data_IF_141451552073
#
_entry.id   IF_141451552073
#
_cell.length_a   1.000
_cell.length_b   1.000
_cell.length_c   1.000
_cell.angle_alpha   90.00
_cell.angle_beta   90.00
_cell.angle_gamma   90.00
#
_symmetry.space_group_name_H-M   'P 1'
#
loop_
_entity.id
_entity.type
_entity.pdbx_description
1 polymer ?
#
# COMPACT_ATOMS: atom_id res chain seq x y z
N UNK A 1 -14.67 14.16 -11.86
CA UNK A 1 -13.90 13.04 -11.79
C UNK A 1 -13.37 12.86 -13.39
N UNK A 2 -14.08 12.70 -14.54
CA UNK A 2 -14.42 12.15 -15.81
C UNK A 2 -13.55 13.16 -16.77
N UNK A 3 -13.85 14.58 -16.49
CA UNK A 3 -12.98 15.33 -17.06
C UNK A 3 -11.30 15.72 -17.08
N UNK A 4 -11.04 15.87 -15.50
CA UNK A 4 -9.60 15.79 -15.45
C UNK A 4 -8.75 15.02 -15.90
N UNK A 5 -9.33 13.39 -15.72
CA UNK A 5 -8.68 12.43 -16.50
C UNK A 5 -8.38 12.49 -17.70
N UNK A 6 -9.81 12.79 -18.58
CA UNK A 6 -9.35 13.30 -19.76
C UNK A 6 -8.47 14.52 -20.45
N UNK A 7 -8.66 15.50 -19.25
CA UNK A 7 -7.26 16.47 -19.55
C UNK A 7 -5.86 15.71 -19.47
N UNK A 8 -5.87 15.02 -18.20
CA UNK A 8 -4.94 14.42 -18.07
C UNK A 8 -4.25 13.34 -19.35
N UNK A 9 -4.95 12.57 -19.88
CA UNK A 9 -4.60 11.94 -21.22
C UNK A 9 -4.67 13.20 -22.19
N UNK A 10 -5.31 14.14 -22.33
CA UNK A 10 -4.66 15.35 -23.48
C UNK A 10 -3.50 15.33 -23.32
N UNK A 11 -3.03 16.08 -22.35
CA UNK A 11 -2.42 16.81 -21.75
C UNK A 11 -1.07 15.97 -21.98
N UNK A 12 -0.99 14.50 -21.83
CA UNK A 12 0.18 13.46 -22.00
C UNK A 12 1.01 13.37 -23.65
N UNK A 13 -0.11 14.19 -24.28
CA UNK A 13 0.15 14.12 -25.87
C UNK A 13 1.11 15.48 -26.15
N UNK A 14 1.45 16.42 -24.96
CA UNK A 14 1.80 17.42 -25.16
C UNK A 14 3.06 18.36 -24.42
N UNK A 15 3.41 19.49 -24.87
CA UNK A 15 5.37 19.66 -24.03
C UNK A 15 4.40 20.88 -22.93
N UNK A 16 3.38 20.50 -22.23
CA UNK A 16 2.93 21.35 -21.41
C UNK A 16 3.56 22.09 -20.05
N UNK A 17 4.08 22.71 -20.13
CA UNK A 17 4.79 23.41 -19.11
C UNK A 17 4.01 24.51 -18.08
N UNK A 18 4.02 24.39 -16.80
CA UNK A 18 3.29 25.08 -15.97
C UNK A 18 3.58 26.71 -15.80
N UNK A 19 4.72 26.99 -16.51
CA UNK A 19 5.21 28.24 -16.36
C UNK A 19 4.99 29.07 -17.42
N UNK A 20 4.44 28.25 -18.86
CA UNK A 20 4.17 28.87 -20.31
C UNK A 20 3.19 28.52 -20.47
N UNK A 21 2.14 28.49 -20.12
CA UNK A 21 0.86 27.56 -20.81
C UNK A 21 0.56 28.20 -21.71
N UNK A 22 0.24 29.04 -22.28
CA UNK A 22 0.56 29.83 -23.40
C UNK A 22 1.13 29.39 -24.61
N UNK A 23 2.04 28.43 -24.90
CA UNK A 23 2.65 27.97 -25.59
C UNK A 23 2.81 26.26 -25.66
N UNK A 24 1.50 26.09 -25.22
CA UNK A 24 1.44 24.85 -25.28
C UNK A 24 1.84 23.99 -26.76
N UNK A 25 2.04 22.92 -26.98
CA UNK A 25 2.21 22.35 -28.48
C UNK A 25 2.33 20.64 -28.59
N UNK A 26 1.44 20.41 -29.36
CA UNK A 26 1.16 18.86 -29.48
C UNK A 26 2.60 18.26 -29.86
N UNK A 27 3.13 17.20 -29.44
CA UNK A 27 4.33 16.62 -29.39
C UNK A 27 4.10 15.21 -29.99
N UNK A 28 2.84 14.58 -29.73
CA UNK A 28 2.72 13.44 -30.35
C UNK A 28 3.19 12.11 -29.49
N UNK A 29 3.77 11.49 -29.34
CA UNK A 29 4.35 10.36 -28.60
C UNK A 29 5.89 10.19 -27.95
N UNK A 30 6.32 11.88 -28.04
CA UNK A 30 7.64 12.26 -27.61
C UNK A 30 8.24 11.54 -26.32
N UNK A 31 7.04 12.15 -25.45
CA UNK A 31 6.69 12.28 -23.95
C UNK A 31 7.06 10.64 -23.67
N UNK A 32 6.30 9.64 -24.39
CA UNK A 32 6.35 8.38 -24.01
C UNK A 32 7.39 7.64 -24.53
N UNK A 33 7.94 7.97 -25.63
CA UNK A 33 9.38 7.94 -26.19
C UNK A 33 10.17 7.78 -25.03
N UNK A 34 10.25 8.85 -24.38
CA UNK A 34 11.45 9.74 -23.39
C UNK A 34 11.31 8.38 -21.96
N UNK A 35 9.43 8.25 -21.98
CA UNK A 35 9.22 7.56 -20.39
C UNK A 35 9.76 6.03 -20.79
N UNK A 36 9.77 5.33 -21.53
CA UNK A 36 10.07 4.02 -21.91
C UNK A 36 11.68 4.18 -21.76
N UNK A 37 12.26 4.98 -22.10
CA UNK A 37 14.06 5.34 -22.12
C UNK A 37 14.71 5.81 -20.44
N UNK A 38 13.53 6.11 -20.07
CA UNK A 38 14.12 6.84 -18.72
C UNK A 38 13.82 5.74 -17.56
N UNK A 39 15.47 5.96 -16.66
CA UNK A 39 15.98 4.94 -15.66
C UNK A 39 14.82 5.59 -14.74
N UNK A 40 14.46 6.59 -14.06
CA UNK A 40 14.15 6.85 -13.11
C UNK A 40 12.67 6.87 -13.33
N UNK A 41 11.74 6.60 -14.00
CA UNK A 41 10.61 5.85 -14.59
C UNK A 41 10.52 4.46 -13.68
N UNK A 42 11.73 4.04 -14.73
CA UNK A 42 11.95 2.36 -14.37
C UNK A 42 11.91 1.97 -12.81
N UNK A 43 13.24 2.66 -12.55
CA UNK A 43 13.13 2.65 -11.04
C UNK A 43 11.72 3.02 -9.83
N UNK A 44 10.88 3.73 -10.32
CA UNK A 44 9.46 4.10 -9.90
C UNK A 44 8.33 2.88 -9.77
N UNK A 45 8.56 2.70 -10.54
CA UNK A 45 7.71 1.40 -11.04
C UNK A 45 8.18 0.01 -10.79
N UNK A 46 9.70 -0.58 -10.73
CA UNK A 46 9.77 -1.26 -9.72
C UNK A 46 9.45 -1.11 -8.39
N UNK A 47 10.17 -0.07 -7.49
CA UNK A 47 9.71 0.02 -6.33
C UNK A 47 8.19 -0.07 -6.08
N UNK A 48 7.44 0.58 -6.78
CA UNK A 48 5.75 0.47 -6.69
C UNK A 48 5.35 -1.00 -6.69
N UNK A 49 5.98 -2.17 -7.41
CA UNK A 49 5.23 -3.06 -7.56
C UNK A 49 5.72 -3.70 -6.31
N UNK A 50 7.01 -3.60 -5.84
CA UNK A 50 7.83 -4.30 -4.98
C UNK A 50 6.99 -3.74 -3.53
N UNK A 51 6.62 -3.27 -3.39
CA UNK A 51 6.07 -2.55 -2.56
C UNK A 51 4.87 -3.09 -2.11
N UNK A 52 4.02 -2.83 -3.72
CA UNK A 52 2.67 -3.67 -3.53
C UNK A 52 2.63 -4.95 -3.33
N UNK A 53 2.96 -5.83 -4.14
CA UNK A 53 3.52 -7.20 -4.10
C UNK A 53 4.10 -7.61 -2.81
N UNK A 54 4.16 -6.85 -1.81
CA UNK A 54 5.26 -7.33 -0.47
C UNK A 54 3.94 -6.54 0.87
N UNK A 55 3.11 -5.62 0.39
CA UNK A 55 2.30 -4.79 1.34
C UNK A 55 0.62 -5.07 1.57
N UNK A 56 0.64 -6.12 0.16
CA UNK A 56 -1.07 -6.73 0.34
C UNK A 56 -0.84 -8.28 0.94
N UNK A 57 -0.12 -8.83 1.04
CA UNK A 57 -0.07 -10.25 1.67
C UNK A 57 0.37 -10.32 3.13
N UNK A 58 0.74 -8.79 3.19
CA UNK A 58 1.38 -8.75 4.62
C UNK A 58 0.55 -8.36 5.71
N UNK A 59 -0.12 -7.21 4.65
CA UNK A 59 -1.62 -6.42 5.40
C UNK A 59 -2.76 -6.78 5.48
N UNK A 60 -3.17 -7.75 4.52
CA UNK A 60 -4.41 -8.69 4.75
C UNK A 60 -3.84 -10.31 5.36
N UNK A 61 -2.94 -10.30 5.94
CA UNK A 61 -2.68 -11.92 6.58
C UNK A 61 -2.25 -11.02 8.12
N UNK A 62 -1.91 -9.96 8.73
CA UNK A 62 -2.17 -9.43 10.15
C UNK A 62 -3.66 -8.75 10.25
N UNK A 63 -4.01 -8.46 9.44
CA UNK A 63 -5.42 -7.91 9.42
C UNK A 63 -6.10 -9.46 9.62
N UNK A 64 -6.19 -10.15 8.94
CA UNK A 64 -6.90 -10.93 9.08
C UNK A 64 -6.70 -12.03 10.49
N UNK A 65 -5.51 -12.14 10.91
CA UNK A 65 -4.93 -12.43 12.18
C UNK A 65 -5.71 -11.68 13.52
N UNK A 66 -6.30 -10.21 13.13
CA UNK A 66 -6.80 -9.39 14.03
C UNK A 66 -8.05 -9.83 14.09
N UNK A 67 -8.35 -10.20 12.72
CA UNK A 67 -9.93 -10.05 12.81
C UNK A 67 -10.26 -11.80 13.71
N UNK A 68 -9.56 -12.62 13.42
CA UNK A 68 -9.99 -13.84 14.59
C UNK A 68 -9.44 -13.61 16.06
N UNK A 69 -8.06 -12.91 16.12
CA UNK A 69 -8.47 -12.59 17.45
C UNK A 69 -9.42 -11.69 18.50
N UNK A 70 -9.90 -10.90 17.59
CA UNK A 70 -11.25 -10.47 17.92
C UNK A 70 -12.24 -10.88 18.11
N UNK A 71 -12.30 -11.68 17.14
CA UNK A 71 -13.67 -12.33 16.57
C UNK A 71 -14.65 -12.90 17.73
N UNK A 72 -13.96 -13.17 18.66
CA UNK A 72 -14.41 -13.81 20.05
C UNK A 72 -15.06 -13.18 20.79
N UNK A 73 -16.41 -13.67 21.55
CA UNK A 73 -17.26 -12.40 22.40
C UNK A 73 -17.23 -12.60 24.07
N UNK A 74 -15.54 -12.41 23.74
CA UNK A 74 -15.13 -11.78 25.12
C UNK A 74 -15.13 -10.48 25.35
N UNK A 75 -15.61 -10.15 26.83
CA UNK A 75 -15.50 -8.89 27.58
C UNK A 75 -14.23 -8.36 27.07
N UNK A 76 -14.31 -6.77 26.97
CA UNK A 76 -13.01 -5.70 26.48
C UNK A 76 -12.73 -6.16 25.11
N UNK A 77 -13.16 -6.96 24.00
CA UNK A 77 -13.24 -7.27 23.12
C UNK A 77 -13.35 -5.58 21.78
N UNK A 78 -14.30 -4.14 22.29
CA UNK A 78 -14.35 -3.49 21.93
C UNK A 78 -13.25 -2.43 22.07
N UNK A 79 -13.03 -2.46 23.21
CA UNK A 79 -11.43 -1.76 23.37
C UNK A 79 -10.26 -1.97 22.11
N UNK A 80 -9.98 -3.09 22.34
CA UNK A 80 -8.55 -3.91 20.95
C UNK A 80 -9.29 -3.71 19.66
N UNK A 81 -10.66 -3.34 19.52
CA UNK A 81 -11.02 -2.91 18.10
C UNK A 81 -10.94 -1.72 17.97
N UNK A 82 -11.19 -0.78 18.97
CA UNK A 82 -10.96 0.90 18.83
C UNK A 82 -9.36 1.15 18.65
N UNK A 83 -8.71 0.32 19.52
CA UNK A 83 -7.03 0.49 19.55
C UNK A 83 -6.36 -0.11 18.10
N UNK A 84 -7.10 -0.93 17.48
CA UNK A 84 -6.09 -1.29 16.20
C UNK A 84 -6.76 -0.34 15.20
N UNK A 85 -8.08 0.12 15.25
CA UNK A 85 -8.67 0.71 14.76
C UNK A 85 -7.99 2.18 14.31
N UNK A 86 -7.65 2.56 15.30
CA UNK A 86 -7.32 3.95 15.76
C UNK A 86 -6.20 4.69 15.17
N UNK A 87 -5.26 3.80 14.42
CA UNK A 87 -3.95 4.36 13.60
C UNK A 87 -4.44 4.71 12.26
N UNK A 88 -5.36 4.02 11.59
CA UNK A 88 -6.15 4.42 10.57
C UNK A 88 -6.78 5.60 10.54
N UNK A 89 -7.66 5.96 11.75
CA UNK A 89 -7.94 7.33 11.69
C UNK A 89 -7.11 8.43 11.62
N UNK A 90 -5.83 8.14 12.13
CA UNK A 90 -4.42 9.08 12.31
C UNK A 90 -4.50 9.73 10.95
N UNK A 91 -4.01 11.27 11.22
CA UNK A 91 -3.70 11.36 9.63
C UNK A 91 -2.15 10.68 9.29
N UNK A 92 -1.78 10.25 8.00
CA UNK A 92 -1.28 9.42 7.30
C UNK A 92 0.54 10.58 7.41
N UNK A 93 0.15 11.13 7.37
CA UNK A 93 1.48 12.74 7.62
C UNK A 93 1.53 12.24 9.25
N UNK A 94 1.00 12.79 9.96
CA UNK A 94 1.35 12.47 11.40
C UNK A 94 2.02 10.91 11.86
N UNK A 95 1.01 9.91 11.19
CA UNK A 95 2.06 8.66 11.42
C UNK A 95 3.28 8.76 11.01
N UNK A 96 3.55 8.99 9.25
CA UNK A 96 4.33 8.87 8.72
C UNK A 96 5.95 9.61 9.76
N UNK A 97 5.72 11.00 10.49
CA UNK A 97 6.68 11.79 10.90
C UNK A 97 6.86 10.77 12.60
N UNK A 98 5.87 10.29 13.13
CA UNK A 98 5.83 9.63 14.37
C UNK A 98 7.04 8.60 14.38
N UNK A 99 6.41 7.37 12.77
CA UNK A 99 7.40 6.42 12.63
C UNK A 99 9.04 6.91 12.53
N UNK A 100 9.02 8.22 11.59
CA UNK A 100 10.11 8.47 11.27
C UNK A 100 11.31 9.14 12.62
N UNK A 101 10.55 9.21 13.64
CA UNK A 101 11.57 9.43 14.86
C UNK A 101 11.38 7.98 15.65
N UNK A 102 10.57 6.79 15.68
CA UNK A 102 10.69 5.61 15.98
C UNK A 102 11.96 4.93 14.98
N UNK A 103 12.24 5.04 14.07
CA UNK A 103 13.21 4.53 12.85
C UNK A 103 14.47 5.45 12.84
N UNK A 104 14.87 6.32 13.74
CA UNK A 104 15.77 7.43 13.68
C UNK A 104 17.11 6.11 13.84
N UNK A 105 18.10 6.34 13.00
CA UNK A 105 19.78 5.69 13.18
C UNK A 105 20.01 5.14 14.45
N UNK A 106 20.24 6.57 15.45
CA UNK A 106 21.00 6.80 16.24
C UNK A 106 20.30 6.02 17.46
N UNK A 107 20.75 5.10 18.48
CA UNK A 107 19.92 4.23 19.02
C UNK A 107 19.87 5.52 20.39
N UNK A 108 20.40 6.62 21.07
CA UNK A 108 20.21 7.38 21.96
C UNK A 108 18.73 8.05 21.21
N UNK A 109 18.14 8.03 20.46
CA UNK A 109 17.27 9.11 19.98
C UNK A 109 15.90 8.13 19.15
N UNK A 110 16.25 6.89 18.59
CA UNK A 110 15.68 6.53 18.05
C UNK A 110 14.75 5.26 18.95
N UNK A 111 13.77 5.09 18.97
CA UNK A 111 13.27 4.22 20.16
C UNK A 111 13.53 2.40 20.02
N UNK A 112 13.19 1.63 18.11
CA UNK A 112 13.74 0.89 17.95
C UNK A 112 14.95 0.20 17.77
N UNK A 113 15.92 1.65 17.59
CA UNK A 113 17.56 0.96 17.45
C UNK A 113 17.71 0.86 18.94
N UNK A 114 17.18 1.90 19.92
CA UNK A 114 17.18 1.67 21.32
C UNK A 114 17.03 0.34 21.52
N UNK A 115 16.19 0.04 21.41
CA UNK A 115 15.72 -1.85 21.89
C UNK A 115 16.47 -2.30 21.19
N UNK A 116 16.92 -2.55 20.15
CA UNK A 116 17.60 -3.59 19.11
C UNK A 116 19.13 -3.72 20.12
N UNK A 117 19.54 -2.81 20.06
CA UNK A 117 21.10 -2.50 20.83
C UNK A 117 20.90 -3.66 22.02
N UNK A 118 19.72 -2.58 23.05
CA UNK A 118 19.64 -3.08 24.72
C UNK A 118 19.66 -5.11 24.17
N UNK A 119 18.99 -6.04 22.80
CA UNK A 119 19.31 -6.99 22.58
C UNK A 119 20.36 -7.73 22.06
N UNK A 120 21.34 -6.73 22.15
CA UNK A 120 22.42 -7.63 21.30
C UNK A 120 22.90 -6.78 19.84
N UNK A 121 21.57 -6.41 19.34
CA UNK A 121 21.61 -6.21 17.98
C UNK A 121 22.37 -5.17 17.46
N UNK A 122 22.95 -4.62 16.19
CA UNK A 122 23.59 -3.97 15.44
C UNK A 122 22.43 -2.90 14.79
N UNK A 123 22.66 -1.17 15.09
CA UNK A 123 21.58 -0.52 14.79
C UNK A 123 21.53 -0.83 13.66
N UNK A 124 20.18 -0.48 12.91
CA UNK A 124 19.57 -0.20 12.01
C UNK A 124 19.48 1.28 11.07
N UNK A 125 20.00 0.87 9.94
CA UNK A 125 19.60 1.98 9.45
C UNK A 125 17.93 1.91 8.35
N UNK A 126 17.21 1.96 9.29
CA UNK A 126 15.81 1.46 8.74
C UNK A 126 15.14 2.75 7.26
N UNK A 127 15.44 4.02 7.70
CA UNK A 127 15.57 4.84 6.54
C UNK A 127 16.26 5.52 5.68
N UNK A 128 17.62 5.39 6.42
CA UNK A 128 19.04 5.68 5.50
C UNK A 128 19.71 4.97 4.75
N UNK A 129 19.07 3.48 4.94
CA UNK A 129 20.15 2.08 4.01
C UNK A 129 18.67 1.79 2.76
N UNK A 130 19.62 2.66 1.54
CA UNK A 130 18.64 1.81 0.77
C UNK A 130 18.09 0.08 0.88
N UNK A 131 18.63 -0.78 1.31
CA UNK A 131 18.37 -2.22 1.88
C UNK A 131 16.76 -1.77 2.69
N UNK A 132 16.89 -0.97 3.10
CA UNK A 132 15.67 -1.14 4.43
C UNK A 132 14.69 -0.31 4.38
N UNK A 133 15.03 0.94 3.59
CA UNK A 133 13.96 2.04 3.56
C UNK A 133 12.56 1.54 3.09
N UNK A 134 12.47 0.73 2.32
CA UNK A 134 11.31 0.63 1.46
C UNK A 134 10.85 -0.81 2.49
N UNK A 135 11.22 -1.17 2.73
CA UNK A 135 10.77 -2.49 4.19
C UNK A 135 10.26 -1.75 5.29
N UNK A 136 11.00 -0.54 5.77
CA UNK A 136 10.38 -0.11 7.05
C UNK A 136 8.99 1.05 6.51
N UNK A 137 9.26 1.57 5.34
CA UNK A 137 7.91 1.79 5.21
C UNK A 137 6.47 1.04 4.66
N UNK A 138 7.16 -0.48 4.47
CA UNK A 138 5.97 -1.55 4.02
C UNK A 138 5.51 -1.70 5.73
N UNK A 139 6.26 -1.59 6.24
CA UNK A 139 5.40 -2.35 7.64
C UNK A 139 4.65 -1.23 8.40
N UNK A 140 5.51 -0.34 8.73
CA UNK A 140 5.09 1.22 9.03
C UNK A 140 3.28 1.28 8.27
N UNK A 141 3.22 0.84 6.72
CA UNK A 141 2.05 0.99 5.98
C UNK A 141 0.82 0.20 6.33
N UNK A 142 1.61 -1.28 6.77
CA UNK A 142 0.50 -2.73 6.79
C UNK A 142 -0.02 -2.09 8.21
N UNK A 143 0.90 -2.04 9.27
CA UNK A 143 0.57 -1.40 10.89
C UNK A 143 -1.09 -0.71 10.83
N UNK A 144 0.05 0.52 10.16
CA UNK A 144 -1.19 1.67 9.85
C UNK A 144 -2.73 1.48 9.38
N UNK A 145 -2.61 0.42 8.42
CA UNK A 145 -3.69 0.17 7.94
C UNK A 145 -4.75 -1.28 7.83
N UNK A 146 -4.31 -2.06 8.46
CA UNK A 146 -4.52 -3.78 8.88
C UNK A 146 -5.88 -3.20 9.65
N UNK A 147 -5.81 -2.41 10.52
CA UNK A 147 -7.11 -2.11 11.15
C UNK A 147 -8.67 -1.73 10.48
N UNK A 148 -8.21 -1.42 9.29
CA UNK A 148 -9.73 -1.09 8.06
C UNK A 148 -10.03 -2.26 7.96
N UNK A 149 -8.92 -3.27 7.16
CA UNK A 149 -9.23 -4.66 6.63
C UNK A 149 -9.76 -5.35 7.72
N UNK A 150 -9.09 -5.11 8.76
CA UNK A 150 -9.39 -5.98 10.05
C UNK A 150 -11.05 -6.13 10.33
N UNK A 151 -11.72 -4.74 10.63
CA UNK A 151 -12.76 -4.66 10.28
C UNK A 151 -14.15 -5.22 9.12
N UNK A 152 -12.89 -5.36 8.15
CA UNK A 152 -14.21 -6.32 7.01
C UNK A 152 -13.55 -7.39 6.94
N UNK A 153 -13.04 -8.58 7.45
CA UNK A 153 -12.84 -10.01 7.78
C UNK A 153 -13.29 -9.49 8.73
N UNK A 154 -13.22 -9.11 9.54
CA UNK A 154 -14.45 -9.14 11.19
C UNK A 154 -15.63 -9.50 11.12
N UNK A 155 -16.39 -8.59 10.08
CA UNK A 155 -17.71 -8.60 9.08
C UNK A 155 -18.15 -9.53 8.70
N UNK A 156 -16.89 -10.12 7.67
CA UNK A 156 -17.20 -11.60 7.10
C UNK A 156 -16.94 -12.65 7.83
N UNK A 157 -15.99 -12.42 8.83
CA UNK A 157 -16.10 -14.04 9.91
C UNK A 157 -17.47 -13.61 10.77
N UNK A 158 -17.96 -12.92 11.13
CA UNK A 158 -19.63 -12.93 11.45
C UNK A 158 -20.99 -13.42 10.83
N UNK A 159 -20.49 -13.30 9.20
CA UNK A 159 -21.70 -13.70 8.29
C UNK A 159 -21.26 -15.35 7.54
N UNK A 160 -20.33 -15.86 8.23
CA UNK A 160 -20.16 -17.59 8.08
C UNK A 160 -21.58 -17.80 9.36
N UNK A 161 -21.97 -19.29 8.85
CA UNK A 161 -23.19 -19.66 9.93
C UNK A 161 -22.26 -20.59 10.82
N UNK A 162 -22.85 -20.42 12.54
CA UNK A 162 -22.13 -21.34 13.11
C UNK A 162 -22.71 -22.64 12.94
N UNK A 163 -23.22 -23.54 12.29
CA UNK A 163 -23.63 -24.52 12.31
C UNK A 163 -22.65 -25.25 11.33
N UNK A 164 -22.07 -24.52 10.79
CA UNK A 164 -20.49 -25.11 9.32
C UNK A 164 -19.26 -25.12 10.43
N UNK A 165 -19.19 -24.61 11.90
CA UNK A 165 -18.52 -24.70 12.69
C UNK A 165 -18.48 -25.83 13.56
N UNK A 166 -20.16 -25.98 13.83
CA UNK A 166 -20.69 -27.51 14.78
C UNK A 166 -20.47 -28.41 14.27
N UNK A 167 -20.70 -28.37 12.78
CA UNK A 167 -20.86 -30.22 11.80
C UNK A 167 -19.20 -30.20 11.69
N UNK A 168 -18.14 -29.52 11.33
CA UNK A 168 -16.77 -29.91 11.61
C UNK A 168 -16.34 -29.85 13.05
N UNK A 169 -17.17 -29.15 13.90
CA UNK A 169 -16.79 -30.78 15.35
C UNK A 169 -17.25 -31.50 15.84
N UNK A 170 -18.16 -31.58 15.30
CA UNK A 170 -18.78 -33.46 15.33
C UNK A 170 -17.89 -34.32 14.25
N UNK A 171 -17.61 -33.98 12.88
CA UNK A 171 -16.54 -34.79 12.34
C UNK A 171 -15.19 -34.76 12.98
N UNK A 172 -14.55 -34.18 14.28
CA UNK A 172 -13.86 -34.37 14.80
C UNK A 172 -12.58 -33.40 14.19
N UNK A 173 -13.40 -31.97 13.11
CA UNK A 173 -11.97 -31.09 12.94
C UNK A 173 -11.70 -30.37 13.87
N UNK A 174 -10.09 -30.30 14.17
CA UNK A 174 -9.41 -29.36 15.40
C UNK A 174 -9.30 -28.23 14.57
N UNK A 175 -8.73 -27.04 15.28
CA UNK A 175 -8.84 -25.41 15.28
C UNK A 175 -7.98 -25.29 13.08
N UNK A 176 -7.34 -25.71 13.56
CA UNK A 176 -6.70 -25.73 12.32
C UNK A 176 -7.03 -26.45 10.68
N UNK A 177 -7.98 -27.43 10.81
CA UNK A 177 -9.15 -28.01 9.98
C UNK A 177 -9.86 -26.77 9.77
N UNK A 178 -10.81 -26.35 10.82
CA UNK A 178 -12.08 -25.56 10.64
C UNK A 178 -11.30 -24.14 10.33
N UNK A 179 -9.95 -23.98 10.57
CA UNK A 179 -9.56 -22.61 9.82
C UNK A 179 -9.93 -22.79 7.97
N UNK A 180 -9.09 -23.77 8.16
CA UNK A 180 -9.01 -24.10 6.49
C UNK A 180 -10.19 -24.65 5.25
N UNK A 181 -11.25 -25.49 6.26
CA UNK A 181 -12.19 -25.93 5.45
C UNK A 181 -13.60 -25.10 5.78
N UNK A 182 -13.59 -24.27 6.90
CA UNK A 182 -14.67 -23.61 6.63
C UNK A 182 -14.36 -22.12 6.84
N UNK A 183 -13.38 -21.81 7.85
CA UNK A 183 -13.12 -20.13 7.56
C UNK A 183 -12.69 -19.73 6.38
N UNK A 184 -11.68 -20.23 5.67
CA UNK A 184 -10.97 -19.30 4.90
C UNK A 184 -11.98 -19.68 3.76
N UNK A 185 -12.50 -20.87 3.16
CA UNK A 185 -13.59 -21.05 2.03
C UNK A 185 -15.00 -19.59 2.57
N UNK A 186 -15.25 -19.61 3.47
CA UNK A 186 -16.30 -18.46 3.65
C UNK A 186 -15.90 -17.22 3.89
N UNK A 187 -14.63 -17.13 3.84
CA UNK A 187 -14.09 -15.54 3.82
C UNK A 187 -13.80 -15.29 2.00
N UNK A 188 -13.49 -16.50 1.48
CA UNK A 188 -13.46 -16.22 -0.32
C UNK A 188 -13.66 -14.59 -0.43
N UNK A 189 -14.75 -14.89 -1.08
CA UNK A 189 -15.69 -13.69 -1.01
C UNK A 189 -14.66 -12.06 -0.71
N UNK A 190 -14.71 -12.20 0.81
CA UNK A 190 -14.22 -10.95 1.73
C UNK A 190 -12.99 -11.44 1.35
N UNK A 191 -12.17 -12.05 0.99
CA UNK A 191 -10.06 -11.31 1.12
C UNK A 191 -10.33 -11.36 0.04
N UNK A 192 -11.04 -11.75 -1.30
CA UNK A 192 -10.89 -10.68 -2.66
C UNK A 192 -11.22 -9.80 -2.96
N UNK A 193 -12.14 -9.35 -1.95
CA UNK A 193 -12.21 -7.97 -1.73
C UNK A 193 -11.60 -6.96 -1.26
N UNK A 194 -10.40 -7.57 0.09
CA UNK A 194 -9.57 -6.61 0.51
C UNK A 194 -8.47 -6.64 0.05
N UNK A 195 -7.98 -7.70 -0.65
CA UNK A 195 -6.78 -7.76 -1.96
C UNK A 195 -6.91 -6.80 -2.73
N UNK A 196 -8.08 -6.38 -3.28
CA UNK A 196 -8.50 -6.06 -4.91
C UNK A 196 -8.45 -4.31 -4.38
N UNK A 197 -8.60 -3.79 -2.68
CA UNK A 197 -9.19 -2.79 -2.54
C UNK A 197 -7.56 -2.14 -2.08
N UNK A 198 -6.89 -3.34 -1.22
CA UNK A 198 -5.25 -3.06 -0.57
C UNK A 198 -4.28 -2.73 -2.09
N UNK A 199 -4.64 -3.69 -3.23
CA UNK A 199 -3.65 -3.33 -3.65
C UNK A 199 -3.83 -2.23 -4.72
N UNK A 200 -5.36 -1.62 -5.29
CA UNK A 200 -5.07 -0.92 -5.39
C UNK A 200 -5.13 0.67 -4.83
N UNK A 201 -4.67 0.63 -3.39
CA UNK A 201 -4.54 1.62 -2.58
C UNK A 201 -2.77 1.90 -2.45
N UNK A 202 -2.26 0.15 -2.61
CA UNK A 202 -0.69 0.64 -2.29
C UNK A 202 -0.18 0.70 -3.96
N UNK A 203 -0.62 0.64 -4.62
CA UNK A 203 -0.19 1.41 -6.24
C UNK A 203 0.03 2.48 -5.86
N UNK A 204 -1.18 3.48 -5.26
CA UNK A 204 -0.96 4.96 -4.99
C UNK A 204 0.06 5.47 -4.01
N UNK A 205 0.56 4.82 -3.85
CA UNK A 205 1.84 5.60 -2.37
C UNK A 205 2.50 5.65 -2.63
N UNK A 206 2.11 7.33 -2.15
CA UNK A 206 2.73 8.30 -2.41
C UNK A 206 2.96 9.33 -0.59
N UNK A 207 2.10 9.54 0.01
CA UNK A 207 2.18 10.43 1.36
C UNK A 207 3.86 9.76 1.95
N UNK A 208 3.66 8.65 2.60
CA UNK A 208 5.05 7.75 2.94
C UNK A 208 6.26 8.12 2.38
N UNK A 209 6.79 8.06 1.34
CA UNK A 209 7.77 8.26 0.90
C UNK A 209 8.50 9.61 0.56
N UNK A 210 7.14 10.52 0.28
CA UNK A 210 7.05 11.77 0.47
C UNK A 210 7.91 12.53 1.74
N UNK A 211 7.30 12.01 3.11
CA UNK A 211 7.49 12.40 4.50
C UNK A 211 8.53 11.80 5.00
N UNK A 212 8.65 10.54 5.06
CA UNK A 212 10.15 9.42 5.27
C UNK A 212 10.86 10.00 4.53
N UNK A 213 11.29 9.80 3.67
CA UNK A 213 12.34 9.54 2.98
C UNK A 213 12.90 10.72 1.71
N UNK A 214 11.71 11.37 1.26
CA UNK A 214 11.66 12.11 0.15
C UNK A 214 12.33 11.07 -1.07
N UNK A 215 11.91 10.08 -1.02
CA UNK A 215 12.12 9.10 -2.27
C UNK A 215 13.36 8.26 -2.07
N UNK A 216 14.36 8.96 -0.63
CA UNK A 216 15.79 8.03 -1.08
C UNK A 216 15.47 7.20 0.02
N UNK A 217 16.56 6.78 -0.05
CA UNK A 217 18.11 6.76 -0.11
C UNK A 217 18.25 6.14 -1.50
N UNK A 218 19.35 6.86 -2.19
CA UNK A 218 19.38 6.44 -3.92
C UNK A 218 17.94 5.85 -4.53
N UNK A 219 17.11 6.86 -4.77
CA UNK A 219 16.10 6.39 -5.09
C UNK A 219 15.04 5.16 -5.03
N UNK A 220 15.39 4.54 -3.68
CA UNK A 220 14.75 3.32 -2.98
C UNK A 220 13.56 3.27 -2.56
N UNK A 221 12.94 4.35 -2.39
CA UNK A 221 11.83 4.48 -1.75
C UNK A 221 10.78 5.23 -3.37
N UNK A 222 11.82 6.07 -3.82
CA UNK A 222 10.39 6.89 -5.25
C UNK A 222 9.69 5.91 -5.63
N UNK A 223 8.64 6.15 -5.75
CA UNK A 223 7.12 5.28 -6.38
C UNK A 223 6.58 5.86 -7.59
N UNK A 224 6.03 5.42 -8.01
CA UNK A 224 5.03 6.57 -9.68
C UNK A 224 4.49 7.22 -9.25
N UNK A 225 3.95 7.43 -8.31
CA UNK A 225 2.50 8.75 -7.59
C UNK A 225 3.67 9.70 -7.42
N UNK A 226 4.69 9.65 -6.28
CA UNK A 226 6.18 10.21 -6.05
C UNK A 226 6.57 10.53 -7.01
N UNK A 227 7.16 10.14 -8.80
CA UNK A 227 7.70 10.50 -9.35
C UNK A 227 6.23 11.60 -10.73
N UNK A 228 5.34 11.31 -10.67
CA UNK A 228 4.58 12.27 -11.56
C UNK A 228 4.64 13.29 -10.26
N UNK A 229 4.40 13.41 -9.21
CA UNK A 229 4.53 14.56 -8.41
C UNK A 229 5.41 15.47 -8.51
N UNK A 230 6.81 14.66 -8.85
CA UNK A 230 8.08 15.42 -8.96
C UNK A 230 8.42 16.19 -10.08
N UNK A 231 7.91 15.40 -11.67
CA UNK A 231 7.95 15.85 -12.52
C UNK A 231 6.95 17.12 -12.65
N UNK A 232 5.84 16.47 -12.44
CA UNK A 232 4.79 17.80 -12.50
C UNK A 232 4.90 18.91 -11.78
N UNK A 233 5.51 18.68 -10.33
CA UNK A 233 5.30 20.25 -9.80
C UNK A 233 6.54 20.49 -9.26
N UNK A 234 7.51 19.57 -9.33
CA UNK A 234 8.56 20.35 -8.99
C UNK A 234 9.42 20.52 -10.13
N UNK A 235 9.90 19.81 -11.28
CA UNK A 235 10.51 20.20 -12.73
C UNK A 235 9.61 20.82 -13.65
N UNK A 236 8.53 20.90 -12.86
CA UNK A 236 7.61 21.36 -14.20
C UNK A 236 6.78 20.76 -15.15
N UNK A 237 7.72 19.95 -15.61
CA UNK A 237 7.38 19.06 -16.62
C UNK A 237 5.59 18.11 -16.58
N UNK A 238 5.05 19.26 -17.16
CA UNK A 238 3.73 18.62 -16.75
C UNK A 238 2.99 17.92 -17.71
N UNK A 239 3.53 17.89 -18.89
CA UNK A 239 3.17 17.13 -19.99
C UNK A 239 3.35 16.23 -19.86
N UNK A 240 5.16 15.70 -19.27
CA UNK A 240 5.90 14.40 -19.32
C UNK A 240 5.26 13.52 -17.89
N UNK A 241 4.59 14.46 -16.85
CA UNK A 241 4.08 13.90 -15.95
C UNK A 241 2.73 13.82 -16.21
N UNK A 242 1.90 13.85 -16.85
CA UNK A 242 1.04 13.67 -17.79
C UNK A 242 0.76 12.44 -18.39
N UNK A 243 1.61 11.83 -19.14
CA UNK A 243 2.21 10.93 -19.77
C UNK A 243 2.29 9.79 -18.75
N UNK A 244 3.10 9.89 -17.87
CA UNK A 244 3.43 8.91 -16.74
C UNK A 244 2.07 8.62 -16.08
N UNK A 245 1.51 9.59 -15.90
CA UNK A 245 0.16 9.38 -14.80
C UNK A 245 -0.84 8.73 -15.91
N UNK A 246 -0.82 9.12 -16.97
CA UNK A 246 -1.41 7.91 -18.38
C UNK A 246 -0.94 6.53 -18.20
N UNK A 247 0.36 6.59 -18.34
CA UNK A 247 0.54 4.64 -18.23
C UNK A 247 0.41 3.97 -16.90
N UNK A 248 0.36 5.13 -15.62
CA UNK A 248 0.21 4.43 -14.19
C UNK A 248 -1.17 3.63 -13.80
N UNK A 249 -2.11 4.87 -14.80
CA UNK A 249 -3.76 4.24 -14.60
C UNK A 249 -3.79 3.17 -15.67
N UNK A 250 -3.46 2.61 -16.60
CA UNK A 250 -3.48 1.76 -17.52
C UNK A 250 -3.15 0.83 -16.79
N UNK A 251 -1.93 0.84 -16.29
CA UNK A 251 -1.33 -0.43 -15.21
C UNK A 251 -2.36 -0.42 -13.60
N UNK A 252 -2.67 0.01 -13.57
CA UNK A 252 -3.43 0.19 -12.28
C UNK A 252 -4.99 -0.74 -13.14
N UNK A 253 -5.31 0.00 -14.33
CA UNK A 253 -6.56 -0.90 -14.59
C UNK A 253 -6.58 -1.75 -15.09
N UNK A 254 -5.45 -2.54 -15.95
CA UNK A 254 -4.87 -3.55 -15.76
C UNK A 254 -4.49 -4.62 -15.07
N UNK A 255 -3.93 -4.34 -14.54
CA UNK A 255 -3.93 -5.22 -12.97
C UNK A 255 -5.13 -5.69 -12.42
N UNK A 256 -6.14 -4.62 -11.78
CA UNK A 256 -7.60 -4.73 -11.71
C UNK A 256 -8.19 -5.67 -11.65
N UNK A 257 -8.18 -5.49 -13.13
CA UNK A 257 -8.94 -6.28 -14.03
C UNK A 257 -8.41 -7.90 -14.29
N UNK A 258 -7.50 -7.88 -14.39
CA UNK A 258 -6.79 -9.06 -14.49
C UNK A 258 -7.03 -9.79 -13.07
N UNK A 259 -6.76 -9.04 -11.76
CA UNK A 259 -7.31 -10.06 -10.34
C UNK A 259 -8.41 -10.37 -10.62
N UNK A 260 -9.56 -9.40 -11.21
CA UNK A 260 -11.30 -9.79 -10.73
C UNK A 260 -11.35 -11.22 -11.92
N UNK A 261 -10.27 -11.09 -13.33
CA UNK A 261 -10.30 -12.30 -13.89
C UNK A 261 -10.10 -13.89 -13.10
N UNK A 262 -8.70 -13.41 -12.43
CA UNK A 262 -7.85 -14.31 -11.46
C UNK A 262 -9.15 -15.06 -10.35
N UNK A 263 -10.07 -13.92 -10.00
CA UNK A 263 -11.01 -14.20 -8.91
C UNK A 263 -11.95 -15.04 -9.20
N UNK A 264 -12.72 -14.54 -10.46
CA UNK A 264 -13.95 -14.97 -11.14
C UNK A 264 -13.86 -16.67 -11.33
N UNK A 265 -12.75 -17.33 -11.85
CA UNK A 265 -12.30 -18.22 -12.17
C UNK A 265 -13.36 -19.20 -11.40
N UNK A 266 -13.56 -19.21 -10.15
CA UNK A 266 -13.80 -20.70 -9.62
C UNK A 266 -15.77 -20.25 -9.68
#
# INVERSE_FOLDING_TARGET
LILPAVSTVRYAFTDYNILRPDKIKFCGLDNFVELFGDRDFKKSLVNTIYFTVLVVPFQCILALLLAMLISSRRKGVSIFRAAYFSPNITSMVVVAILWSVLYNPNPSTGLLNAFLTKLGFAPCGFLTDPKTSMNSIIFMSAWQAAGYQMMIFLAGLQAIPGDQYEAASIDGAGAFQKFLYVTLPGLKNVIKYVVMITMIQAMKLFTQPYVMTQGGPQNSTRTLVYYIYEQGFQSRNFGYACSVATVFFVIVVTMSLMLKRVIKAD
#
